data_IF_556209547407
#
_entry.id   IF_556209547407
#
_cell.length_a   1.000
_cell.length_b   1.000
_cell.length_c   1.000
_cell.angle_alpha   90.00
_cell.angle_beta   90.00
_cell.angle_gamma   90.00
#
_symmetry.space_group_name_H-M   'P 1'
#
loop_
_entity.id
_entity.type
_entity.pdbx_description
1 polymer ?
#
# COMPACT_ATOMS: atom_id res chain seq x y z
N UNK A 1 15.38 -14.69 8.71
CA UNK A 1 14.87 -13.35 8.45
C UNK A 1 14.56 -12.53 7.32
N UNK A 2 16.25 -12.10 6.71
CA UNK A 2 16.36 -11.74 5.20
C UNK A 2 15.68 -13.05 4.17
N UNK A 3 16.20 -14.21 4.50
CA UNK A 3 15.10 -14.81 3.60
C UNK A 3 13.56 -14.87 3.38
N UNK A 4 12.91 -14.35 4.25
CA UNK A 4 11.63 -14.12 4.12
C UNK A 4 11.14 -13.01 4.08
N UNK A 5 12.21 -11.71 3.56
CA UNK A 5 11.81 -10.49 3.21
C UNK A 5 12.11 -10.58 1.42
N UNK A 6 13.57 -11.18 0.99
CA UNK A 6 12.83 -11.64 -0.11
C UNK A 6 12.34 -12.48 -0.62
N UNK A 7 11.81 -13.67 -0.26
CA UNK A 7 10.52 -14.17 -0.58
C UNK A 7 9.33 -13.08 -0.93
N UNK A 8 9.35 -12.72 0.45
CA UNK A 8 7.76 -11.44 0.24
C UNK A 8 8.09 -10.51 -0.87
N UNK A 9 9.20 -9.93 -1.12
CA UNK A 9 9.89 -9.21 -2.25
C UNK A 9 9.45 -10.01 -3.76
N UNK A 10 9.62 -10.81 -3.81
CA UNK A 10 9.76 -11.66 -5.11
C UNK A 10 8.21 -11.68 -5.61
N UNK A 11 7.49 -12.37 -4.24
CA UNK A 11 5.94 -12.52 -4.53
C UNK A 11 5.27 -11.22 -4.98
N UNK A 12 5.91 -10.24 -4.11
CA UNK A 12 4.93 -8.94 -5.00
C UNK A 12 5.48 -8.19 -6.10
N UNK A 13 6.45 -8.57 -6.15
CA UNK A 13 7.23 -8.09 -7.46
C UNK A 13 6.56 -8.94 -8.86
N UNK A 14 6.47 -10.13 -8.43
CA UNK A 14 5.40 -10.77 -9.77
C UNK A 14 4.30 -10.53 -10.02
N UNK A 15 3.87 -10.14 -11.36
CA UNK A 15 3.66 -9.56 -12.67
C UNK A 15 1.88 -9.00 -12.25
N UNK A 16 1.45 -9.98 -11.65
CA UNK A 16 -0.06 -10.14 -11.50
C UNK A 16 -0.15 -9.79 -10.07
N UNK A 17 0.60 -10.01 -8.83
CA UNK A 17 0.60 -9.11 -7.29
C UNK A 17 0.92 -8.18 -7.52
N UNK A 18 1.70 -7.46 -8.62
CA UNK A 18 2.14 -6.14 -8.84
C UNK A 18 1.24 -5.06 -9.34
N UNK A 19 0.71 -5.56 -10.28
CA UNK A 19 -0.92 -5.01 -10.96
C UNK A 19 -1.87 -4.39 -9.78
N UNK A 20 -1.88 -5.82 -9.25
CA UNK A 20 -2.55 -5.68 -7.98
C UNK A 20 -2.70 -5.11 -6.90
N UNK A 21 -1.28 -4.58 -6.70
CA UNK A 21 -0.87 -3.72 -5.54
C UNK A 21 -1.51 -2.01 -6.34
N UNK A 22 -1.73 -1.87 -7.35
CA UNK A 22 -2.17 -0.30 -7.78
C UNK A 22 -3.48 -0.47 -7.60
N UNK A 23 -4.39 -1.21 -8.16
CA UNK A 23 -5.93 -0.95 -7.73
C UNK A 23 -6.34 -1.28 -6.08
N UNK A 24 -6.51 0.15 -6.27
CA UNK A 24 -7.28 0.60 -4.86
C UNK A 24 -8.78 1.01 -5.00
N UNK A 25 -9.28 0.19 -4.42
CA UNK A 25 -10.90 0.85 -3.83
C UNK A 25 -10.99 2.41 -3.36
N UNK A 26 -10.97 3.59 -3.91
CA UNK A 26 -11.08 4.65 -3.26
C UNK A 26 -11.86 4.80 -2.29
N UNK A 27 -13.53 4.46 -2.87
CA UNK A 27 -14.71 4.65 -2.19
C UNK A 27 -14.58 4.09 -0.78
N UNK A 28 -14.37 2.75 -0.72
CA UNK A 28 -14.09 1.43 0.14
C UNK A 28 -13.17 2.20 1.50
N UNK A 29 -12.51 3.01 1.01
CA UNK A 29 -11.19 3.24 1.71
C UNK A 29 -11.47 4.46 2.54
N UNK A 30 -12.03 5.46 1.70
CA UNK A 30 -12.55 6.98 2.37
C UNK A 30 -13.36 6.42 3.07
N UNK A 31 -14.99 5.56 2.82
CA UNK A 31 -15.66 5.36 4.31
C UNK A 31 -14.92 4.57 5.24
N UNK A 32 -14.22 3.58 5.18
CA UNK A 32 -13.43 2.99 6.48
C UNK A 32 -12.69 4.10 7.21
N UNK A 33 -12.17 5.66 6.56
CA UNK A 33 -11.68 6.11 7.14
C UNK A 33 -12.54 7.38 7.99
N UNK A 34 -13.47 7.60 7.31
CA UNK A 34 -14.70 8.38 7.99
C UNK A 34 -15.16 7.85 9.13
N UNK A 35 -15.24 6.71 9.09
CA UNK A 35 -15.54 5.58 10.34
C UNK A 35 -14.64 5.44 11.52
N UNK A 36 -13.27 5.63 11.13
CA UNK A 36 -12.29 5.36 12.20
C UNK A 36 -11.96 6.89 12.70
N UNK A 37 -12.64 8.07 12.28
CA UNK A 37 -12.35 9.54 12.57
C UNK A 37 -10.91 9.86 12.23
N UNK A 38 -10.26 8.87 11.50
CA UNK A 38 -8.25 9.42 11.35
C UNK A 38 -8.70 10.46 9.87
N UNK A 39 -8.79 11.14 10.29
CA UNK A 39 -8.47 12.38 9.14
C UNK A 39 -7.24 13.02 8.83
N UNK A 40 -6.29 12.06 9.73
CA UNK A 40 -5.04 12.55 9.23
C UNK A 40 -4.28 12.34 7.51
N UNK A 41 -3.90 13.41 7.52
CA UNK A 41 -3.34 13.39 5.90
C UNK A 41 -2.72 12.33 5.39
N UNK A 42 -3.07 11.52 4.37
CA UNK A 42 -3.14 10.14 4.29
C UNK A 42 -1.73 10.30 2.63
N UNK A 43 -0.76 9.50 3.17
CA UNK A 43 -0.18 9.80 2.00
C UNK A 43 0.52 8.83 1.45
N UNK A 44 0.89 9.03 -0.24
CA UNK A 44 1.21 7.82 -1.23
C UNK A 44 1.53 6.57 -0.55
N UNK A 45 2.78 6.84 0.02
CA UNK A 45 3.31 5.85 1.36
C UNK A 45 2.14 4.95 2.06
N UNK A 46 1.08 5.69 2.74
CA UNK A 46 0.49 4.59 3.30
C UNK A 46 -0.56 4.17 2.61
N UNK A 47 -0.76 4.70 1.69
CA UNK A 47 -1.31 3.94 0.36
C UNK A 47 -1.40 2.31 -0.26
N UNK A 48 0.29 2.43 -0.44
CA UNK A 48 1.05 1.81 -0.69
C UNK A 48 1.17 0.76 0.52
N UNK A 49 1.68 0.99 1.37
CA UNK A 49 1.74 0.49 3.13
C UNK A 49 0.55 -0.90 3.30
N UNK A 50 -0.61 -0.32 2.78
CA UNK A 50 -1.97 -0.67 3.05
C UNK A 50 -1.77 -1.78 1.95
N UNK A 51 -1.45 -1.52 0.88
CA UNK A 51 -1.75 -2.81 0.08
C UNK A 51 -0.75 -3.85 -0.12
N UNK A 52 0.43 -3.18 0.37
CA UNK A 52 1.52 -4.51 0.67
C UNK A 52 1.00 -4.78 1.83
N UNK A 53 0.21 -4.73 3.28
CA UNK A 53 -0.12 -5.25 4.28
C UNK A 53 -1.74 -6.45 3.78
N UNK A 54 -2.47 -5.80 3.01
CA UNK A 54 -3.08 -6.47 2.49
C UNK A 54 -2.71 -7.90 1.28
N UNK A 55 -1.80 -7.83 0.82
CA UNK A 55 -1.23 -8.96 0.03
C UNK A 55 -0.24 -10.00 0.57
N UNK A 56 0.22 -8.98 1.90
CA UNK A 56 0.79 -10.21 2.93
C UNK A 56 0.06 -11.01 3.55
N UNK A 57 -1.21 -10.64 4.01
CA UNK A 57 -1.77 -11.03 4.64
C UNK A 57 -2.94 -12.71 3.61
N UNK A 58 -2.76 -12.12 2.49
CA UNK A 58 -3.09 -13.32 1.66
C UNK A 58 -2.40 -14.39 1.45
N UNK A 59 -1.16 -14.46 1.33
CA UNK A 59 -0.11 -15.26 1.95
C UNK A 59 0.31 -15.77 3.01
N UNK A 60 -0.27 -15.55 4.23
CA UNK A 60 0.07 -15.20 5.78
C UNK A 60 1.27 -14.74 6.06
N UNK A 61 1.84 -13.76 5.54
CA UNK A 61 2.80 -12.63 6.15
C UNK A 61 2.06 -11.79 6.87
N UNK A 62 2.27 -11.56 8.14
CA UNK A 62 1.75 -11.45 9.42
C UNK A 62 3.07 -9.90 10.42
N UNK A 63 4.32 -10.97 10.19
CA UNK A 63 5.21 -10.23 10.41
C UNK A 63 5.32 -8.79 10.24
N UNK A 64 5.05 -7.42 11.02
CA UNK A 64 5.16 -6.14 11.32
C UNK A 64 6.75 -5.20 10.33
N UNK A 65 7.75 -6.47 10.97
CA UNK A 65 8.85 -6.11 10.84
C UNK A 65 9.03 -6.52 9.05
N UNK A 66 8.67 -7.65 8.89
CA UNK A 66 9.12 -8.17 7.40
C UNK A 66 8.30 -7.55 6.62
N UNK A 67 6.90 -6.89 6.46
CA UNK A 67 5.94 -5.93 6.23
C UNK A 67 7.03 -5.03 5.59
N UNK A 68 7.24 -3.78 7.06
CA UNK A 68 7.98 -2.91 7.04
C UNK A 68 9.14 -2.93 6.09
N UNK A 69 9.97 -3.64 6.75
CA UNK A 69 11.61 -3.90 5.53
C UNK A 69 10.99 -3.74 3.96
N UNK A 70 10.12 -4.93 3.99
CA UNK A 70 9.96 -5.26 2.13
C UNK A 70 8.54 -3.81 1.56
N UNK A 71 7.83 -3.23 2.56
CA UNK A 71 7.40 -2.19 1.74
C UNK A 71 8.55 -0.97 1.44
N UNK A 72 9.25 -1.14 2.20
CA UNK A 72 10.60 0.33 1.87
C UNK A 72 11.52 0.20 0.93
N UNK A 73 11.70 -1.40 1.02
CA UNK A 73 12.74 -1.70 -0.26
C UNK A 73 12.13 -1.60 -1.76
N UNK A 74 10.59 -1.80 -1.25
CA UNK A 74 9.70 -1.50 -2.71
C UNK A 74 9.58 -0.34 -2.97
N UNK A 75 9.19 0.34 -2.26
CA UNK A 75 8.47 1.78 -2.59
C UNK A 75 10.18 2.25 -2.94
N UNK A 76 11.58 2.39 -2.40
CA UNK A 76 12.31 2.79 -2.98
C UNK A 76 12.58 2.76 -4.70
N UNK A 77 12.41 1.27 -4.84
CA UNK A 77 12.57 1.40 -5.89
C UNK A 77 11.43 1.13 -6.94
N UNK A 78 10.26 1.75 -6.97
CA UNK A 78 9.32 2.18 -7.23
C UNK A 78 9.27 3.57 -7.99
N UNK A 79 9.35 3.60 -9.75
CA UNK A 79 9.57 5.11 -10.17
C UNK A 79 8.64 5.91 -9.89
N UNK A 80 8.92 7.12 -10.59
CA UNK A 80 8.10 8.27 -10.35
C UNK A 80 6.56 8.02 -10.76
N UNK A 81 6.34 7.51 -11.53
CA UNK A 81 4.91 7.32 -12.13
C UNK A 81 4.19 6.23 -11.05
N UNK A 82 5.01 5.29 -10.89
CA UNK A 82 4.10 4.34 -9.80
C UNK A 82 3.90 4.69 -8.47
N UNK A 83 4.44 5.65 -8.12
CA UNK A 83 4.86 6.33 -7.27
C UNK A 83 3.22 7.39 -6.79
N UNK A 84 3.11 7.90 -8.42
CA UNK A 84 2.23 8.79 -8.72
C UNK A 84 0.62 8.26 -8.91
N UNK A 85 0.51 6.94 -8.64
CA UNK A 85 -0.83 6.15 -8.53
C UNK A 85 -1.15 6.26 -7.22
N UNK A 86 -0.34 6.48 -6.54
CA UNK A 86 -0.33 6.68 -5.24
C UNK A 86 -0.98 7.84 -4.81
N UNK A 87 -0.31 9.08 -4.93
CA UNK A 87 -0.18 10.41 -4.94
C UNK A 87 -1.73 10.25 -5.57
N UNK A 88 -2.61 10.29 -6.95
CA UNK A 88 -3.67 10.88 -7.21
C UNK A 88 -4.72 9.57 -6.44
N UNK A 89 -4.38 8.99 -6.10
CA UNK A 89 -5.30 8.25 -4.70
C UNK A 89 -5.25 9.12 -3.24
N UNK A 90 -4.42 9.48 -3.12
CA UNK A 90 -4.10 10.48 -1.67
C UNK A 90 -4.74 11.51 -1.92
N UNK A 91 -4.81 12.14 -3.39
CA UNK A 91 -5.30 13.51 -3.39
C UNK A 91 -6.94 13.21 -3.38
N UNK A 92 -7.61 12.12 -4.11
CA UNK A 92 -9.09 11.73 -4.54
C UNK A 92 -9.62 11.65 -2.72
N UNK A 93 -9.01 10.78 -2.03
CA UNK A 93 -9.45 10.47 -0.77
C UNK A 93 -9.27 12.00 0.30
N UNK A 94 -8.75 12.66 0.24
CA UNK A 94 -8.79 14.19 1.04
C UNK A 94 -9.82 15.22 0.12
N UNK A 95 -9.94 15.10 -1.55
CA UNK A 95 -11.03 15.54 -1.70
C UNK A 95 -12.09 14.92 -1.30
N UNK A 96 -12.55 13.61 -0.85
CA UNK A 96 -13.97 13.14 -0.15
C UNK A 96 -13.92 13.38 1.39
N UNK A 97 -13.01 13.20 1.70
CA UNK A 97 -12.97 13.25 3.72
C UNK A 97 -12.65 15.05 3.94
N UNK A 98 -12.69 15.70 3.23
CA UNK A 98 -12.30 17.56 3.12
C UNK A 98 -13.76 17.99 2.72
N UNK A 99 -14.58 17.37 2.41
CA UNK A 99 -16.15 17.84 1.80
C UNK A 99 -17.28 17.31 2.86
#
# INVERSE_FOLDING_TARGET
MMVQIENFIIYIQSQMVFQRIFNLNISLYAQILLRTNKRKHITAYDLFRKRIIEEGHLINVTDRKIINLSTNKIWINLSPAEKGVFHNYAIQLRSIIEC
#
